data_IF_556129517010
#
_entry.id   IF_556129517010
#
_cell.length_a   1.000
_cell.length_b   1.000
_cell.length_c   1.000
_cell.angle_alpha   90.00
_cell.angle_beta   90.00
_cell.angle_gamma   90.00
#
_symmetry.space_group_name_H-M   'P 1'
#
loop_
_entity.id
_entity.type
_entity.pdbx_description
1 polymer ?
#
# COMPACT_ATOMS: atom_id res chain seq x y z
N UNK A 1 30.59 -29.68 15.32
CA UNK A 1 30.38 -28.48 15.38
C UNK A 1 28.81 -28.55 16.29
N UNK A 2 29.24 -28.02 17.37
CA UNK A 2 28.45 -27.41 19.06
C UNK A 2 26.65 -26.78 17.72
N UNK A 3 25.44 -27.30 18.67
CA UNK A 3 24.51 -26.96 18.37
C UNK A 3 24.47 -25.06 18.91
N UNK A 4 24.46 -24.32 17.96
CA UNK A 4 24.67 -23.16 18.95
C UNK A 4 23.05 -22.26 18.74
N UNK A 5 22.21 -22.92 18.41
CA UNK A 5 20.45 -23.00 18.60
C UNK A 5 20.00 -22.94 19.76
N UNK A 6 20.29 -24.35 20.86
CA UNK A 6 19.83 -24.26 22.12
C UNK A 6 20.22 -23.55 23.04
N UNK A 7 21.53 -23.17 23.04
CA UNK A 7 21.83 -21.68 24.27
C UNK A 7 21.28 -20.63 23.89
N UNK A 8 21.01 -20.29 22.82
CA UNK A 8 20.53 -18.85 22.56
C UNK A 8 19.30 -18.79 23.02
N UNK A 9 18.08 -19.67 22.63
CA UNK A 9 17.04 -19.64 23.32
C UNK A 9 16.40 -19.56 24.55
N UNK A 10 17.89 -20.73 25.59
CA UNK A 10 17.38 -20.83 26.69
C UNK A 10 17.50 -19.58 27.74
N UNK A 11 18.86 -18.61 26.68
CA UNK A 11 19.13 -17.24 27.58
C UNK A 11 18.03 -16.71 27.87
N UNK A 12 16.81 -16.54 26.82
CA UNK A 12 16.72 -15.25 26.91
C UNK A 12 14.62 -15.90 27.51
N UNK A 13 14.48 -16.95 27.10
CA UNK A 13 13.42 -17.54 27.80
C UNK A 13 13.84 -17.72 29.50
N UNK A 14 14.61 -17.98 29.90
CA UNK A 14 14.52 -17.87 31.40
C UNK A 14 14.85 -16.57 31.90
N UNK A 15 15.33 -15.70 31.16
CA UNK A 15 15.01 -13.60 31.64
C UNK A 15 13.46 -13.61 31.80
N UNK A 16 12.33 -14.07 31.54
CA UNK A 16 11.61 -14.04 30.85
C UNK A 16 10.37 -13.95 32.92
N UNK A 17 9.53 -13.12 32.80
CA UNK A 17 8.72 -13.25 34.24
C UNK A 17 8.52 -14.65 34.44
N UNK A 18 7.95 -15.42 35.37
CA UNK A 18 7.87 -17.06 35.40
C UNK A 18 6.15 -17.20 35.47
N UNK A 19 5.26 -16.63 35.14
CA UNK A 19 4.27 -16.45 34.78
C UNK A 19 4.06 -16.22 32.89
N UNK A 20 5.03 -15.58 32.96
CA UNK A 20 5.44 -15.12 31.19
C UNK A 20 5.66 -16.77 30.37
N UNK A 21 6.89 -17.37 30.81
CA UNK A 21 7.94 -18.45 31.27
C UNK A 21 6.39 -19.71 31.13
N UNK A 22 5.60 -19.54 31.90
CA UNK A 22 4.47 -20.49 31.86
C UNK A 22 3.41 -20.55 30.92
N UNK A 23 3.29 -19.30 30.43
CA UNK A 23 2.31 -19.04 29.73
C UNK A 23 2.60 -19.42 27.98
N UNK A 24 3.79 -19.28 28.05
CA UNK A 24 4.60 -19.30 26.67
C UNK A 24 5.21 -21.06 26.71
N UNK A 25 5.51 -21.83 28.05
CA UNK A 25 5.57 -23.16 27.34
C UNK A 25 4.07 -23.93 27.26
N UNK A 26 3.38 -23.34 27.20
CA UNK A 26 1.61 -23.70 27.57
C UNK A 26 1.32 -23.96 26.06
N UNK A 27 1.88 -22.57 25.37
CA UNK A 27 1.52 -22.20 23.80
C UNK A 27 2.38 -23.19 22.86
N UNK A 28 3.58 -23.17 23.54
CA UNK A 28 4.55 -24.07 22.68
C UNK A 28 4.30 -25.43 22.90
N UNK A 29 4.08 -26.26 23.66
CA UNK A 29 3.64 -27.53 23.81
C UNK A 29 3.05 -28.29 23.43
N UNK A 30 1.84 -27.62 22.08
CA UNK A 30 1.04 -28.49 21.91
C UNK A 30 0.74 -28.24 20.18
N UNK A 31 1.98 -27.62 19.33
CA UNK A 31 2.05 -28.00 18.36
C UNK A 31 2.66 -29.57 17.51
N UNK A 32 1.63 -30.51 17.04
CA UNK A 32 1.61 -30.68 16.11
C UNK A 32 2.23 -30.76 15.02
N UNK A 33 3.26 -31.97 14.67
CA UNK A 33 4.11 -31.91 13.42
C UNK A 33 3.40 -31.36 12.26
N UNK A 34 3.71 -30.92 11.77
CA UNK A 34 3.64 -30.21 9.91
C UNK A 34 3.20 -31.47 9.68
N UNK A 35 2.04 -31.45 8.44
CA UNK A 35 1.79 -32.36 7.73
C UNK A 35 2.22 -31.90 6.10
N UNK A 36 3.29 -32.61 5.96
CA UNK A 36 3.92 -32.36 4.16
C UNK A 36 4.53 -30.65 4.26
N UNK A 37 5.66 -30.15 5.40
CA UNK A 37 6.05 -29.39 5.58
C UNK A 37 6.90 -28.92 4.29
N UNK A 38 6.72 -27.52 4.21
CA UNK A 38 7.84 -26.78 2.90
C UNK A 38 9.03 -27.14 3.17
N UNK A 39 9.80 -27.47 2.09
CA UNK A 39 11.23 -28.09 1.65
C UNK A 39 12.17 -26.39 2.34
N UNK A 40 13.22 -26.59 3.40
CA UNK A 40 14.09 -25.47 3.70
C UNK A 40 14.93 -25.01 2.26
N UNK A 41 15.22 -24.10 1.93
CA UNK A 41 16.21 -23.50 0.96
C UNK A 41 16.05 -23.52 -0.64
N UNK A 42 14.40 -23.85 -0.22
CA UNK A 42 13.31 -23.23 -1.86
C UNK A 42 12.42 -22.12 -2.32
N UNK A 43 12.73 -22.40 -3.31
CA UNK A 43 11.18 -21.44 -3.94
C UNK A 43 10.08 -22.02 -3.72
N UNK A 44 8.82 -21.55 -3.19
CA UNK A 44 7.37 -22.06 -2.81
C UNK A 44 6.38 -21.23 -4.01
N UNK A 45 5.95 -21.44 -4.73
CA UNK A 45 5.06 -20.72 -5.82
C UNK A 45 3.34 -21.37 -5.17
N UNK A 46 2.67 -20.34 -4.51
CA UNK A 46 1.69 -20.37 -4.17
C UNK A 46 0.85 -18.89 -3.29
N UNK A 47 -0.40 -19.62 -2.62
CA UNK A 47 -1.08 -18.46 -1.98
C UNK A 47 -0.33 -18.67 -0.47
N UNK A 48 0.10 -17.68 0.12
CA UNK A 48 1.11 -17.48 1.30
C UNK A 48 0.10 -17.47 2.78
N UNK A 49 -0.80 -17.07 2.38
CA UNK A 49 -2.15 -17.56 4.04
C UNK A 49 -2.14 -19.10 4.09
N UNK A 50 -1.81 -20.06 2.65
CA UNK A 50 -1.92 -21.79 2.67
C UNK A 50 -0.76 -21.96 2.95
N UNK A 51 0.48 -21.56 2.31
CA UNK A 51 1.97 -22.03 2.53
C UNK A 51 2.77 -21.62 3.65
N UNK A 52 2.19 -20.74 4.20
CA UNK A 52 2.52 -20.34 5.99
C UNK A 52 2.21 -21.78 6.64
N UNK A 53 1.29 -21.97 6.42
CA UNK A 53 0.38 -23.29 7.31
C UNK A 53 1.42 -24.73 7.06
N UNK A 54 2.68 -24.81 6.53
CA UNK A 54 3.16 -25.95 6.14
C UNK A 54 4.54 -25.45 6.46
N UNK A 55 4.59 -24.33 7.43
CA UNK A 55 6.21 -24.00 7.72
C UNK A 55 5.48 -24.54 9.53
N UNK A 56 6.88 -24.79 9.90
CA UNK A 56 7.09 -25.82 11.03
C UNK A 56 7.01 -24.33 12.34
N UNK A 57 6.25 -24.72 13.50
CA UNK A 57 6.16 -23.79 13.95
C UNK A 57 7.28 -23.13 14.74
N UNK A 58 7.77 -22.31 15.40
CA UNK A 58 8.56 -21.32 16.05
C UNK A 58 9.79 -21.59 15.26
N UNK A 59 9.86 -21.80 14.04
CA UNK A 59 11.05 -21.96 13.50
C UNK A 59 11.44 -20.87 12.71
N UNK A 60 11.10 -19.90 12.30
CA UNK A 60 11.53 -18.31 11.52
C UNK A 60 12.30 -17.80 12.47
N UNK A 61 13.71 -17.17 12.35
CA UNK A 61 14.20 -16.05 12.95
C UNK A 61 13.16 -14.59 12.19
N UNK A 62 12.80 -14.12 11.34
CA UNK A 62 13.31 -13.24 10.56
C UNK A 62 12.08 -13.99 9.15
N UNK A 63 11.53 -13.27 9.31
CA UNK A 63 10.86 -12.73 7.94
C UNK A 63 10.33 -11.34 7.53
N UNK A 64 10.57 -11.07 6.07
CA UNK A 64 10.66 -10.39 5.66
C UNK A 64 9.87 -10.30 4.55
N UNK A 65 8.96 -8.98 4.01
CA UNK A 65 7.96 -9.24 2.56
C UNK A 65 7.44 -8.16 2.61
N UNK A 66 7.21 -7.96 1.22
CA UNK A 66 5.94 -6.41 0.88
C UNK A 66 4.98 -7.45 0.71
N UNK A 67 4.20 -7.03 0.57
CA UNK A 67 2.46 -7.20 0.31
C UNK A 67 2.33 -6.43 -0.88
N UNK A 68 1.45 -6.65 -1.46
CA UNK A 68 0.11 -5.91 -2.20
C UNK A 68 0.00 -4.36 -1.62
N UNK A 69 0.26 -3.47 -2.68
CA UNK A 69 0.00 -2.41 -1.57
C UNK A 69 -1.99 -1.26 -1.86
N UNK A 70 -2.28 -2.41 -2.72
CA UNK A 70 -3.73 -1.85 -2.67
C UNK A 70 -3.91 -0.70 -4.10
N UNK A 71 -2.67 -0.74 -4.96
CA UNK A 71 -2.67 0.55 -5.42
C UNK A 71 -3.26 0.74 -7.55
N UNK A 72 -4.13 -0.35 -7.11
CA UNK A 72 -4.43 -0.42 -8.63
C UNK A 72 -3.78 -1.36 -9.57
N UNK A 73 -2.90 -2.28 -8.89
CA UNK A 73 -2.29 -3.12 -10.13
C UNK A 73 -2.95 -3.97 -10.65
N UNK A 74 -2.47 -4.68 -11.91
CA UNK A 74 -3.27 -5.92 -12.69
C UNK A 74 -3.33 -6.62 -11.84
N UNK A 75 -2.24 -7.57 -10.97
CA UNK A 75 -2.74 -8.52 -10.04
C UNK A 75 -3.45 -8.11 -8.44
N UNK A 76 -3.69 -7.09 -8.12
CA UNK A 76 -5.12 -6.73 -7.07
C UNK A 76 -6.53 -6.10 -7.99
N UNK A 77 -6.96 -5.93 -8.96
CA UNK A 77 -7.96 -6.17 -9.76
C UNK A 77 -8.90 -7.03 -9.70
N UNK A 78 -8.86 -8.04 -8.90
CA UNK A 78 -9.86 -9.02 -8.46
C UNK A 78 -9.86 -8.67 -6.90
N UNK A 79 -8.75 -8.14 -6.57
CA UNK A 79 -9.48 -7.87 -4.72
C UNK A 79 -10.32 -6.74 -4.45
N UNK A 80 -11.11 -6.80 -3.14
CA UNK A 80 -11.62 -5.72 -2.80
C UNK A 80 -11.06 -5.33 -2.00
N UNK A 81 -11.08 -4.26 -1.35
CA UNK A 81 -10.57 -3.25 -0.03
C UNK A 81 -10.59 -4.14 1.35
N UNK A 82 -11.99 -5.12 1.25
CA UNK A 82 -12.13 -5.96 2.36
C UNK A 82 -11.54 -6.85 2.28
N UNK A 83 -11.81 -7.59 0.80
CA UNK A 83 -10.86 -8.87 0.76
C UNK A 83 -9.06 -8.63 0.79
N UNK A 84 -8.97 -7.33 0.76
CA UNK A 84 -7.19 -7.55 0.61
C UNK A 84 -6.91 -7.54 2.25
N UNK A 85 -7.99 -6.92 2.89
CA UNK A 85 -7.64 -6.57 4.43
C UNK A 85 -7.29 -8.04 5.47
N UNK A 86 -8.24 -8.68 4.72
CA UNK A 86 -8.18 -9.86 5.58
C UNK A 86 -7.62 -10.86 5.17
N UNK A 87 -6.98 -11.21 3.84
CA UNK A 87 -5.52 -11.30 3.36
C UNK A 87 -4.39 -10.94 3.58
N UNK A 88 -4.27 -9.66 4.01
CA UNK A 88 -3.01 -9.15 4.78
C UNK A 88 -2.98 -9.64 6.42
N UNK A 89 -4.21 -9.95 7.15
CA UNK A 89 -4.72 -10.19 8.16
C UNK A 89 -4.21 -11.33 8.54
N UNK A 90 -4.96 -12.66 8.09
CA UNK A 90 -4.65 -13.62 7.70
C UNK A 90 -3.51 -14.04 7.53
N UNK A 91 -2.06 -13.33 7.16
CA UNK A 91 -0.58 -14.30 6.87
C UNK A 91 -0.24 -13.11 7.77
N UNK A 92 -0.67 -12.16 8.45
CA UNK A 92 -0.03 -11.65 9.42
C UNK A 92 0.11 -12.74 10.79
N UNK A 93 -0.98 -13.30 10.67
CA UNK A 93 -1.42 -14.05 12.07
C UNK A 93 -1.03 -15.16 11.81
N UNK A 94 -0.82 -15.36 10.74
CA UNK A 94 0.35 -16.96 10.10
C UNK A 94 1.37 -17.23 10.67
N UNK A 95 2.06 -15.58 10.62
CA UNK A 95 3.06 -15.63 10.41
C UNK A 95 3.57 -15.57 12.09
N UNK A 96 2.91 -15.35 13.16
CA UNK A 96 2.87 -15.60 14.49
C UNK A 96 2.97 -16.68 15.24
N UNK A 97 2.30 -17.79 14.50
CA UNK A 97 2.33 -19.27 14.61
C UNK A 97 3.82 -20.03 14.52
N UNK A 98 4.94 -19.52 13.22
CA UNK A 98 5.68 -19.74 12.67
C UNK A 98 7.25 -19.03 13.03
N UNK A 99 7.09 -17.78 13.59
CA UNK A 99 7.96 -17.26 13.73
C UNK A 99 8.37 -17.54 15.58
N UNK A 100 9.76 -17.71 15.45
CA UNK A 100 10.43 -18.25 17.01
C UNK A 100 10.17 -17.03 18.42
N UNK A 101 10.28 -17.51 19.10
CA UNK A 101 9.83 -16.17 20.84
C UNK A 101 11.29 -15.46 20.23
N UNK A 102 11.21 -14.06 20.66
CA UNK A 102 12.17 -12.91 20.12
C UNK A 102 12.69 -12.97 18.38
N UNK A 103 12.16 -13.83 17.69
CA UNK A 103 11.94 -13.77 16.06
C UNK A 103 11.40 -12.00 15.76
N UNK A 104 11.57 -11.71 14.55
CA UNK A 104 11.05 -10.31 14.09
C UNK A 104 10.45 -10.46 13.00
N UNK A 105 9.39 -9.87 12.45
CA UNK A 105 8.38 -9.75 11.64
C UNK A 105 8.24 -8.20 10.46
N UNK A 106 8.99 -8.47 9.37
CA UNK A 106 9.04 -7.09 8.89
C UNK A 106 8.66 -7.43 8.09
N UNK A 107 7.25 -5.75 8.04
CA UNK A 107 6.56 -5.94 7.05
C UNK A 107 6.85 -4.31 6.03
N UNK A 108 7.12 -4.36 4.78
CA UNK A 108 7.62 -2.86 3.61
C UNK A 108 6.11 -2.43 3.41
N UNK A 109 5.35 -1.48 3.78
CA UNK A 109 4.00 -1.35 3.12
C UNK A 109 3.89 0.11 3.20
N UNK A 110 3.17 0.89 2.10
CA UNK A 110 2.74 2.31 2.00
C UNK A 110 1.60 2.53 2.25
N UNK A 111 0.85 3.70 2.96
CA UNK A 111 -0.11 3.96 2.85
C UNK A 111 -0.70 4.23 1.49
N UNK A 112 -2.55 4.04 1.02
CA UNK A 112 -2.26 4.62 -0.09
C UNK A 112 -3.31 5.60 -0.33
N UNK A 113 -1.89 6.46 -1.26
CA UNK A 113 -2.11 7.96 -1.42
C UNK A 113 -3.56 8.52 -2.63
N UNK A 114 -3.84 7.52 -3.02
CA UNK A 114 -5.45 8.16 -3.53
C UNK A 114 -6.65 6.85 -3.46
N UNK A 115 -7.46 6.76 -1.73
CA UNK A 115 -8.42 6.06 -1.42
C UNK A 115 -9.48 6.46 -2.19
N UNK A 116 -10.39 5.37 -3.08
CA UNK A 116 -11.88 5.99 -2.86
C UNK A 116 -12.57 5.66 -2.15
N UNK A 117 -13.13 6.33 -1.02
CA UNK A 117 -14.19 6.49 -0.31
C UNK A 117 -15.24 7.13 -0.11
N UNK A 118 -16.41 5.76 -0.53
CA UNK A 118 -17.87 6.16 -0.57
C UNK A 118 -18.47 6.71 0.57
N UNK A 119 -17.96 6.59 1.62
CA UNK A 119 -18.90 7.04 3.35
C UNK A 119 -18.34 8.60 3.04
N UNK A 120 -17.12 8.91 2.33
CA UNK A 120 -16.71 10.40 2.60
C UNK A 120 -17.97 11.26 1.93
N UNK A 121 -18.30 12.44 2.77
CA UNK A 121 -18.64 13.52 2.62
C UNK A 121 -18.43 14.24 0.93
N UNK A 122 -19.45 14.17 0.08
CA UNK A 122 -18.62 14.58 -0.92
C UNK A 122 -18.56 16.22 -0.98
N UNK A 123 -17.52 16.96 -0.61
CA UNK A 123 -16.91 18.26 -0.57
C UNK A 123 -16.82 18.39 -1.71
N UNK A 124 -17.99 19.67 -2.12
CA UNK A 124 -17.99 20.46 -3.18
C UNK A 124 -16.83 21.27 -2.83
N UNK A 125 -15.94 21.50 -3.49
CA UNK A 125 -14.75 22.68 -3.54
C UNK A 125 -15.30 23.96 -4.23
N UNK A 126 -15.52 25.03 -3.25
CA UNK A 126 -16.01 26.21 -4.08
C UNK A 126 -15.00 26.67 -5.16
N UNK A 127 -15.09 26.68 -6.32
CA UNK A 127 -14.21 26.60 -7.05
C UNK A 127 -13.85 27.85 -7.35
N UNK A 128 -12.60 27.91 -6.86
CA UNK A 128 -11.90 29.37 -6.76
C UNK A 128 -11.85 29.98 -8.02
N UNK A 129 -12.91 30.93 -8.12
CA UNK A 129 -13.27 31.95 -9.44
C UNK A 129 -11.87 32.63 -10.01
N UNK A 130 -11.25 31.42 -10.86
CA UNK A 130 -10.17 31.86 -11.99
C UNK A 130 -11.29 32.48 -12.74
N UNK A 131 -11.06 33.78 -13.01
CA UNK A 131 -11.68 34.47 -14.47
C UNK A 131 -12.22 33.42 -14.94
N UNK A 132 -12.88 33.24 -15.27
CA UNK A 132 -13.50 32.50 -17.06
C UNK A 132 -13.16 33.00 -17.99
N UNK A 133 -12.01 32.96 -18.41
CA UNK A 133 -11.87 33.02 -19.90
C UNK A 133 -12.55 32.45 -20.66
N UNK A 134 -14.12 33.18 -21.38
CA UNK A 134 -14.16 32.97 -22.07
C UNK A 134 -14.14 32.53 -23.37
N UNK A 135 -13.59 31.92 -23.50
CA UNK A 135 -12.93 31.39 -25.11
C UNK A 135 -13.93 30.52 -25.48
N UNK A 136 -14.35 30.53 -26.67
CA UNK A 136 -15.03 29.63 -27.63
C UNK A 136 -14.44 28.58 -28.60
N UNK A 137 -14.52 27.46 -29.03
CA UNK A 137 -13.72 26.72 -29.95
C UNK A 137 -13.76 27.67 -31.38
N UNK A 138 -15.16 28.51 -31.65
CA UNK A 138 -15.97 29.38 -33.01
C UNK A 138 -14.93 30.24 -32.77
N UNK A 139 -14.55 31.23 -31.42
CA UNK A 139 -13.98 32.30 -31.77
C UNK A 139 -12.25 32.26 -31.89
N UNK A 140 -11.64 30.84 -31.78
CA UNK A 140 -10.83 30.80 -31.96
C UNK A 140 -10.42 30.08 -33.95
N UNK A 141 -11.27 29.39 -34.05
CA UNK A 141 -11.34 29.13 -35.29
C UNK A 141 -11.91 30.59 -36.37
N UNK A 142 -12.44 31.53 -35.83
CA UNK A 142 -12.37 32.61 -36.62
C UNK A 142 -11.18 33.81 -36.74
N UNK A 143 -10.18 33.55 -35.35
CA UNK A 143 -9.25 34.01 -35.79
C UNK A 143 -7.75 33.63 -36.68
N UNK A 144 -7.75 32.25 -36.56
CA UNK A 144 -7.40 31.10 -37.12
C UNK A 144 -7.75 31.46 -38.72
N UNK A 145 -9.31 31.54 -39.13
CA UNK A 145 -9.52 32.03 -40.19
C UNK A 145 -8.86 32.98 -41.05
N UNK A 146 -8.79 34.31 -39.76
CA UNK A 146 -8.49 35.90 -40.06
C UNK A 146 -6.63 35.48 -40.66
N UNK A 147 -6.05 34.70 -39.77
CA UNK A 147 -4.78 34.65 -39.47
C UNK A 147 -3.72 32.75 -39.38
N UNK A 148 -4.15 32.23 -40.39
CA UNK A 148 -3.51 30.77 -40.79
C UNK A 148 -2.57 30.59 -40.62
N UNK A 149 -2.12 31.58 -40.29
CA UNK A 149 -0.13 31.21 -39.37
C UNK A 149 0.04 30.65 -38.25
N UNK A 150 -0.93 31.60 -37.42
CA UNK A 150 -1.03 31.50 -35.79
C UNK A 150 -0.49 30.39 -35.59
N UNK A 151 0.06 29.69 -34.66
CA UNK A 151 0.41 28.50 -33.62
C UNK A 151 -0.18 28.66 -32.63
N UNK A 152 0.01 27.10 -32.07
CA UNK A 152 -0.92 27.34 -30.42
C UNK A 152 -0.29 28.43 -29.27
N UNK A 153 0.92 28.73 -29.56
CA UNK A 153 1.74 29.82 -28.67
C UNK A 153 1.30 30.86 -29.12
N UNK A 154 0.82 31.40 -30.06
CA UNK A 154 0.49 33.31 -31.01
C UNK A 154 -0.95 33.14 -30.36
N UNK A 155 -2.27 32.13 -30.47
CA UNK A 155 -2.84 31.87 -29.80
C UNK A 155 -3.24 32.23 -28.32
N UNK A 156 -2.89 31.66 -27.86
CA UNK A 156 -2.53 31.54 -26.30
C UNK A 156 -1.98 33.09 -26.24
N UNK A 157 -1.22 33.65 -26.76
CA UNK A 157 -1.03 35.19 -26.47
C UNK A 157 -1.98 36.04 -26.83
N UNK A 158 -2.78 36.01 -27.71
CA UNK A 158 -3.93 36.54 -28.36
C UNK A 158 -4.70 36.66 -27.46
N UNK A 159 -5.24 35.43 -27.42
CA UNK A 159 -6.56 35.28 -26.27
C UNK A 159 -5.70 35.53 -24.51
N UNK A 160 -4.64 35.92 -24.25
CA UNK A 160 -4.48 35.86 -23.06
C UNK A 160 -4.68 34.54 -22.07
N UNK A 161 -4.45 33.51 -22.74
CA UNK A 161 -4.81 32.00 -21.63
C UNK A 161 -3.61 31.43 -22.39
N UNK A 162 -3.42 30.01 -21.66
CA UNK A 162 -2.33 29.14 -21.53
C UNK A 162 -2.37 28.34 -23.35
N UNK A 163 -1.43 27.77 -23.25
CA UNK A 163 -1.83 27.02 -24.83
C UNK A 163 -2.90 25.52 -24.82
N UNK A 164 -2.28 24.79 -23.38
CA UNK A 164 -3.14 24.09 -22.93
C UNK A 164 -5.03 24.32 -22.66
N UNK A 165 -5.19 25.78 -22.66
CA UNK A 165 -6.31 26.28 -22.62
C UNK A 165 -7.08 26.15 -24.42
N UNK A 166 -6.26 26.35 -25.28
CA UNK A 166 -6.54 26.66 -26.86
C UNK A 166 -6.40 24.93 -27.09
N UNK A 167 -5.75 24.35 -26.93
CA UNK A 167 -5.76 22.42 -26.91
C UNK A 167 -7.35 22.10 -26.45
N UNK A 168 -7.43 22.44 -25.52
CA UNK A 168 -8.82 21.87 -24.74
C UNK A 168 -9.79 22.17 -25.35
N UNK A 169 -9.96 23.17 -25.81
CA UNK A 169 -10.92 24.54 -26.71
C UNK A 169 -11.09 23.70 -28.29
N UNK A 170 -10.02 23.70 -28.65
CA UNK A 170 -9.96 22.95 -30.33
C UNK A 170 -10.28 21.49 -30.44
N UNK A 171 -9.91 21.32 -29.62
CA UNK A 171 -9.76 19.09 -29.82
C UNK A 171 -10.52 18.52 -28.71
N UNK A 172 -11.43 19.49 -27.80
CA UNK A 172 -12.13 18.91 -26.76
C UNK A 172 -11.21 17.59 -25.63
N UNK A 173 -9.97 17.73 -26.25
CA UNK A 173 -9.24 16.44 -25.12
C UNK A 173 -8.90 17.52 -23.63
N UNK A 174 -9.27 16.35 -22.65
CA UNK A 174 -9.41 16.87 -21.05
C UNK A 174 -10.26 17.18 -20.76
N UNK A 175 -11.58 16.77 -20.17
CA UNK A 175 -12.74 16.90 -19.33
C UNK A 175 -12.05 16.92 -18.11
N UNK A 176 -11.00 17.94 -17.86
CA UNK A 176 -10.59 18.09 -16.23
C UNK A 176 -11.19 19.11 -15.78
N UNK A 177 -12.69 19.41 -16.15
CA UNK A 177 -13.10 20.22 -15.49
C UNK A 177 -14.87 20.33 -15.14
N UNK A 178 -15.36 18.72 -15.28
CA UNK A 178 -16.55 18.34 -14.33
C UNK A 178 -16.30 18.66 -12.93
N UNK A 179 -17.41 18.97 -12.26
CA UNK A 179 -17.21 19.17 -10.49
C UNK A 179 -16.87 17.63 -10.40
N UNK A 180 -15.27 17.31 -10.20
CA UNK A 180 -15.22 16.23 -9.56
C UNK A 180 -15.23 16.73 -8.45
N UNK A 181 -16.56 15.57 -7.79
CA UNK A 181 -16.48 15.28 -6.20
C UNK A 181 -14.89 14.27 -5.93
N UNK A 182 -14.22 15.01 -5.27
CA UNK A 182 -12.83 14.31 -4.88
C UNK A 182 -13.51 13.60 -3.76
N UNK A 183 -13.52 12.28 -4.09
CA UNK A 183 -13.82 11.29 -3.35
C UNK A 183 -13.10 10.87 -2.37
N UNK A 184 -11.29 11.12 -2.84
CA UNK A 184 -10.30 10.28 -3.06
C UNK A 184 -9.31 10.96 -1.62
N UNK A 185 -8.86 10.32 -0.96
CA UNK A 185 -7.97 10.70 0.16
C UNK A 185 -7.18 9.31 0.43
N UNK A 186 -5.92 10.10 1.39
CA UNK A 186 -4.89 9.07 1.94
C UNK A 186 -5.75 8.37 2.77
N UNK A 187 -5.55 6.79 2.84
CA UNK A 187 -5.65 6.07 3.53
C UNK A 187 -4.60 5.46 4.12
N UNK A 188 -4.66 5.70 5.77
CA UNK A 188 -2.94 4.99 6.45
C UNK A 188 -3.29 3.70 6.64
N UNK A 189 -2.25 2.78 6.19
CA UNK A 189 -2.23 1.53 6.39
C UNK A 189 -1.44 0.90 7.29
N UNK A 190 -0.19 1.79 7.59
CA UNK A 190 0.70 0.95 8.96
C UNK A 190 0.04 1.25 9.99
N UNK A 191 -0.89 2.20 10.33
CA UNK A 191 -1.56 1.86 11.87
C UNK A 191 -2.44 1.17 11.32
N UNK A 192 -3.16 0.17 10.25
CA UNK A 192 -4.04 -1.11 9.82
C UNK A 192 -3.02 -2.02 10.38
N UNK A 193 -2.11 -2.12 10.20
CA UNK A 193 -1.30 -3.27 9.73
C UNK A 193 -0.21 -3.23 11.20
N UNK A 194 -0.22 -2.48 12.06
CA UNK A 194 0.25 -2.15 13.28
C UNK A 194 -0.92 -2.84 14.46
N UNK A 195 -2.53 -2.38 14.40
CA UNK A 195 -3.33 -3.30 15.03
C UNK A 195 -3.52 -4.89 14.29
N UNK A 196 -3.33 -5.16 13.51
CA UNK A 196 -3.09 -6.82 13.06
C UNK A 196 -2.10 -7.43 13.48
N UNK A 197 -0.75 -6.66 13.59
CA UNK A 197 0.17 -7.31 14.25
C UNK A 197 -0.12 -7.51 16.15
N UNK A 198 -0.05 -6.39 16.54
CA UNK A 198 -1.05 -6.66 18.23
C UNK A 198 -1.51 -7.60 18.19
N UNK A 199 -3.06 -7.56 17.53
CA UNK A 199 -4.51 -8.74 17.70
C UNK A 199 -3.66 -9.73 17.02
N UNK A 200 -2.83 -10.03 16.68
CA UNK A 200 -1.94 -11.59 16.15
C UNK A 200 -1.10 -12.08 17.50
N UNK A 201 -0.56 -11.12 18.42
CA UNK A 201 0.20 -11.13 19.50
C UNK A 201 1.54 -11.06 19.36
N UNK A 202 1.42 -9.74 17.95
CA UNK A 202 3.35 -8.94 17.88
C UNK A 202 3.57 -8.09 18.81
N UNK A 203 4.44 -7.76 18.91
CA UNK A 203 4.70 -6.25 20.14
C UNK A 203 5.49 -5.48 18.77
N UNK A 204 5.14 -4.28 18.56
CA UNK A 204 6.03 -3.16 17.95
C UNK A 204 7.00 -2.92 18.61
N UNK A 205 8.33 -3.41 17.34
CA UNK A 205 9.93 -3.00 17.73
C UNK A 205 10.28 -1.43 17.56
N UNK A 206 9.96 -1.65 16.38
CA UNK A 206 10.44 -0.53 15.28
C UNK A 206 9.80 -0.17 14.02
N UNK A 207 9.96 1.58 13.91
CA UNK A 207 9.46 1.75 12.78
C UNK A 207 9.94 2.64 11.91
N UNK A 208 10.45 2.32 10.59
CA UNK A 208 11.66 3.06 9.52
C UNK A 208 10.61 3.53 8.56
N UNK A 209 10.70 5.03 8.08
CA UNK A 209 10.31 5.22 7.14
C UNK A 209 11.06 5.74 5.58
N UNK A 210 10.95 5.27 4.22
CA UNK A 210 11.35 5.04 3.19
C UNK A 210 11.55 6.31 2.56
N UNK A 211 11.96 7.45 2.89
CA UNK A 211 11.96 8.24 1.83
C UNK A 211 12.48 8.40 0.70
N UNK A 212 11.42 8.43 -0.31
CA UNK A 212 11.82 8.46 -1.69
C UNK A 212 12.08 9.60 -2.41
N UNK A 213 13.06 10.09 -3.17
CA UNK A 213 13.04 11.16 -3.87
C UNK A 213 11.69 11.52 -4.95
N UNK A 214 11.08 12.66 -4.76
CA UNK A 214 9.68 12.61 -5.62
C UNK A 214 10.08 13.02 -6.97
N UNK A 215 11.48 12.99 -7.57
CA UNK A 215 11.76 13.46 -9.22
C UNK A 215 11.52 11.90 -9.52
N UNK A 216 12.01 11.07 -9.05
CA UNK A 216 11.46 9.51 -9.75
C UNK A 216 9.79 9.21 -10.01
N UNK A 217 9.22 9.74 -9.14
CA UNK A 217 8.10 9.06 -9.47
C UNK A 217 6.46 9.28 -10.49
N UNK A 218 7.26 10.47 -11.62
CA UNK A 218 6.47 11.30 -12.27
C UNK A 218 7.26 10.59 -13.91
N UNK A 219 7.93 9.20 -13.99
CA UNK A 219 8.61 9.57 -14.98
C UNK A 219 8.18 7.73 -15.74
#
# INVERSE_FOLDING_TARGET
>A
MKNFTEETTNFSFNRLPKDLQKSLSTIYSHTEPVANPLKVNAIHQGDASELLKKIEPNSIAVSVWSPPYFVGKNYEKHLSFEGWKNLLKSVIANHFSIIKPGGFLAINIADILVFKDEKMPKIQADAVHRKRISISKENILEVLAKNPTMNRNDLAKHFKCSEQTIDRRLHGNNVRGGKQETQSRVKIIGGLVENWALEAGFYPYDRRIWVKDAAWENS
#
